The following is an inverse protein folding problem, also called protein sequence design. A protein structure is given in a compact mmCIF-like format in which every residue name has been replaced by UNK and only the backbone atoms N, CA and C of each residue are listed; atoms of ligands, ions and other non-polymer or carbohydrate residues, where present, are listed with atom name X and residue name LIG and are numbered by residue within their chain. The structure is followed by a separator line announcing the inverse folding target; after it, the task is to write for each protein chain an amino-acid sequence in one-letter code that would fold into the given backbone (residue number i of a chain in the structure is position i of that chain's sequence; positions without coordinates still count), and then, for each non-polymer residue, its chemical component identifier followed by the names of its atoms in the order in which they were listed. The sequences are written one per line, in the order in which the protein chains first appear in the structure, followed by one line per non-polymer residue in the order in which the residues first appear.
data_IF_920186269732
#
_entry.id   IF_920186269732
#
_cell.length_a   1.000
_cell.length_b   1.000
_cell.length_c   1.000
_cell.angle_alpha   90.00
_cell.angle_beta   90.00
_cell.angle_gamma   90.00
#
_symmetry.space_group_name_H-M   'P 1'
#
loop_
_entity.id
_entity.type
_entity.pdbx_description
1 polymer ?
#
# COMPACT_ATOMS: atom_id res chain seq x y z
N UNK A 1 -9.04 -4.83 6.43
CA UNK A 1 -9.16 -3.11 6.03
C UNK A 1 -7.91 -2.38 6.08
N UNK A 2 -6.60 -3.19 6.52
CA UNK A 2 -5.72 -3.24 7.65
C UNK A 2 -4.38 -2.49 7.46
N UNK A 3 -4.24 -2.69 6.44
CA UNK A 3 -2.60 -1.68 5.76
C UNK A 3 -3.84 0.35 5.31
N UNK A 4 -4.60 0.29 5.45
CA UNK A 4 -4.92 1.88 5.30
C UNK A 4 -5.06 2.00 6.96
N UNK A 5 -5.73 1.13 7.92
CA UNK A 5 -6.54 1.91 9.29
C UNK A 5 -4.89 2.25 9.56
N UNK A 6 -4.03 2.32 9.30
CA UNK A 6 -2.45 2.47 10.32
C UNK A 6 -1.93 3.83 8.99
N UNK A 7 -2.48 4.31 8.07
CA UNK A 7 -2.44 5.47 7.19
C UNK A 7 -2.90 6.37 7.68
N UNK A 8 -1.71 7.22 8.61
CA UNK A 8 -2.32 8.62 9.62
C UNK A 8 -2.70 9.96 8.20
N UNK A 9 -3.10 9.67 7.25
CA UNK A 9 -2.79 10.59 5.58
C UNK A 9 -4.38 10.46 5.10
N UNK A 10 -4.85 11.38 4.65
CA UNK A 10 -5.77 11.39 3.54
C UNK A 10 -5.61 10.93 2.45
N UNK A 11 -4.39 10.75 1.98
CA UNK A 11 -3.45 10.58 0.54
C UNK A 11 -2.76 9.47 0.94
N UNK A 12 -3.20 8.09 0.23
CA UNK A 12 -1.56 6.98 0.39
C UNK A 12 -1.41 7.07 -1.44
N UNK A 13 -0.54 6.35 -1.77
CA UNK A 13 0.07 6.37 -2.75
C UNK A 13 0.44 4.52 -2.77
N UNK A 14 -0.08 4.04 -4.65
CA UNK A 14 -0.23 2.57 -4.57
C UNK A 14 0.82 3.08 -5.88
N UNK A 15 1.77 2.14 -5.52
CA UNK A 15 2.69 1.55 -6.35
C UNK A 15 2.44 0.27 -6.92
N UNK A 16 1.74 0.35 -8.00
CA UNK A 16 1.23 -1.28 -8.79
C UNK A 16 2.63 -1.75 -9.81
N UNK A 17 2.97 -2.90 -9.46
CA UNK A 17 3.90 -3.71 -10.46
C UNK A 17 3.12 -4.36 -11.33
N UNK A 18 3.61 -5.81 -11.87
CA UNK A 18 2.54 -6.59 -12.28
C UNK A 18 1.65 -7.56 -11.32
N UNK A 19 0.79 -7.48 -12.61
CA UNK A 19 -0.05 -8.36 -11.95
C UNK A 19 -0.34 -9.82 -10.88
N UNK A 20 1.20 -10.16 -10.55
CA UNK A 20 1.39 -11.46 -9.78
C UNK A 20 2.49 -10.85 -8.72
N UNK A 21 2.88 -9.72 -8.97
CA UNK A 21 4.00 -8.69 -8.36
C UNK A 21 2.91 -8.34 -6.71
N UNK A 22 3.85 -8.48 -5.45
CA UNK A 22 2.98 -7.45 -4.47
C UNK A 22 2.69 -5.64 -4.79
N UNK A 23 1.90 -5.19 -3.74
CA UNK A 23 1.70 -4.30 -4.36
C UNK A 23 2.05 -3.18 -2.99
N UNK A 24 2.49 -2.03 -3.38
CA UNK A 24 3.06 -1.17 -2.20
C UNK A 24 2.58 0.11 -2.17
N UNK A 25 1.96 0.16 -1.07
CA UNK A 25 1.19 1.27 -0.20
C UNK A 25 1.69 2.33 0.32
N UNK A 26 2.57 3.52 -0.18
CA UNK A 26 3.02 4.74 0.78
C UNK A 26 2.12 5.75 1.08
N UNK A 27 2.65 6.48 2.03
CA UNK A 27 1.90 7.84 2.56
C UNK A 27 3.15 9.02 2.42
N UNK A 28 2.69 9.79 1.71
CA UNK A 28 4.16 10.93 1.85
C UNK A 28 3.76 11.88 3.04
N UNK A 29 3.69 11.15 4.29
CA UNK A 29 3.25 11.75 5.81
C UNK A 29 4.40 10.81 6.57
N UNK A 30 4.84 9.71 6.22
CA UNK A 30 5.78 9.05 6.95
C UNK A 30 6.46 7.76 5.71
N UNK A 31 7.62 8.57 5.54
CA UNK A 31 8.30 8.43 4.64
C UNK A 31 9.09 6.82 4.91
N UNK A 32 8.79 6.31 5.70
CA UNK A 32 8.87 4.61 6.53
C UNK A 32 7.73 4.02 6.85
N UNK A 33 6.51 4.20 6.35
CA UNK A 33 5.24 3.58 5.88
C UNK A 33 5.41 2.87 5.34
N UNK A 34 5.35 0.96 4.83
CA UNK A 34 5.43 0.05 3.48
C UNK A 34 4.16 -0.74 3.91
N UNK A 35 3.32 -0.50 3.41
CA UNK A 35 2.67 -1.22 3.64
C UNK A 35 2.58 -2.66 1.97
N UNK A 36 2.88 -3.56 2.05
CA UNK A 36 2.65 -4.32 0.99
C UNK A 36 2.01 -5.78 1.15
N UNK A 37 1.03 -5.46 -0.25
CA UNK A 37 -0.11 -6.55 -0.07
C UNK A 37 0.22 -7.75 -1.40
N UNK A 38 0.21 -8.58 -1.25
CA UNK A 38 0.31 -9.68 -1.88
C UNK A 38 -1.15 -9.96 -3.04
N UNK A 39 -1.47 -9.47 -4.37
CA UNK A 39 -3.07 -9.71 -4.95
C UNK A 39 -3.22 -10.86 -4.61
N UNK A 40 -4.63 -11.18 -4.48
CA UNK A 40 -5.23 -12.59 -4.66
C UNK A 40 -6.02 -12.46 -6.33
N UNK A 41 -6.43 -13.62 -6.74
CA UNK A 41 -7.32 -13.74 -7.61
C UNK A 41 -8.36 -14.06 -7.45
N UNK A 42 -9.09 -13.09 -7.94
CA UNK A 42 -10.92 -13.88 -7.61
C UNK A 42 -11.53 -13.75 -8.60
#
# INVERSE_FOLDING_TARGET
MDGLNNIEGELATFSFGDPNSSILITTSQIQEFRYVVMPMRI
#
